data_IF_414156256678
#
_entry.id   IF_414156256678
#
_cell.length_a   1.000
_cell.length_b   1.000
_cell.length_c   1.000
_cell.angle_alpha   90.00
_cell.angle_beta   90.00
_cell.angle_gamma   90.00
#
_symmetry.space_group_name_H-M   'P 1'
#
loop_
_entity.id
_entity.type
_entity.pdbx_description
1 polymer ?
#
# COMPACT_ATOMS: atom_id res chain seq x y z
N UNK A 1 38.40 -0.64 20.81
CA UNK A 1 38.24 -1.70 19.60
C UNK A 1 36.62 -2.15 19.83
N UNK A 2 36.97 -3.19 20.71
CA UNK A 2 35.62 -4.58 20.71
C UNK A 2 34.27 -3.78 21.38
N UNK A 3 34.36 -2.75 22.16
CA UNK A 3 32.68 -2.24 22.51
C UNK A 3 32.49 -1.35 20.72
N UNK A 4 33.15 -0.75 19.82
CA UNK A 4 32.96 -0.64 18.12
C UNK A 4 32.29 -1.83 17.34
N UNK A 5 33.06 -2.95 17.56
CA UNK A 5 32.65 -4.33 16.93
C UNK A 5 31.30 -4.74 17.37
N UNK A 6 30.97 -4.54 18.63
CA UNK A 6 29.88 -5.09 19.44
C UNK A 6 28.23 -3.84 19.01
N UNK A 7 28.63 -3.19 18.92
CA UNK A 7 27.74 -1.42 18.32
C UNK A 7 27.29 -2.03 16.81
N UNK A 8 28.22 -2.32 15.74
CA UNK A 8 28.49 -2.24 14.60
C UNK A 8 27.77 -3.82 14.49
N UNK A 9 27.87 -5.02 15.31
CA UNK A 9 26.89 -6.10 15.09
C UNK A 9 26.14 -6.21 15.44
N UNK A 10 25.67 -5.34 16.85
CA UNK A 10 23.69 -4.90 16.65
C UNK A 10 23.17 -4.27 15.99
N UNK A 11 24.21 -3.26 15.30
CA UNK A 11 23.21 -2.29 14.16
C UNK A 11 22.95 -3.46 12.94
N UNK A 12 23.96 -4.25 12.76
CA UNK A 12 23.75 -4.71 11.40
C UNK A 12 22.54 -6.41 11.65
N UNK A 13 22.54 -6.47 12.73
CA UNK A 13 21.24 -7.71 13.41
C UNK A 13 19.78 -6.95 13.52
N UNK A 14 20.22 -5.96 13.94
CA UNK A 14 18.76 -5.15 14.32
C UNK A 14 18.39 -5.14 12.74
N UNK A 15 19.29 -4.22 11.92
CA UNK A 15 18.70 -3.93 10.48
C UNK A 15 18.62 -5.31 9.43
N UNK A 16 19.07 -6.47 10.00
CA UNK A 16 18.57 -7.45 9.10
C UNK A 16 17.40 -7.63 9.83
N UNK A 17 17.20 -7.65 10.86
CA UNK A 17 15.48 -7.80 11.42
C UNK A 17 14.63 -7.09 10.84
N UNK A 18 14.94 -5.98 10.83
CA UNK A 18 14.19 -4.71 10.59
C UNK A 18 13.41 -5.32 8.75
N UNK A 19 14.74 -5.85 8.07
CA UNK A 19 14.67 -5.99 6.55
C UNK A 19 13.69 -6.95 6.51
N UNK A 20 13.65 -8.08 6.92
CA UNK A 20 12.92 -9.64 7.43
C UNK A 20 11.26 -9.39 7.81
N UNK A 21 11.37 -8.19 8.70
CA UNK A 21 10.12 -7.83 9.66
C UNK A 21 9.00 -7.17 8.10
N UNK A 22 9.37 -6.14 7.22
CA UNK A 22 8.97 -5.97 6.39
C UNK A 22 8.65 -7.11 5.26
N UNK A 23 9.82 -7.74 4.88
CA UNK A 23 9.20 -8.33 3.46
C UNK A 23 8.40 -9.38 4.59
N UNK A 24 8.11 -9.56 5.68
CA UNK A 24 7.16 -10.58 6.09
C UNK A 24 5.92 -10.03 5.78
N UNK A 25 5.64 -8.41 5.97
CA UNK A 25 4.75 -7.93 6.06
C UNK A 25 3.92 -7.69 4.49
N UNK A 26 5.13 -7.83 3.76
CA UNK A 26 4.80 -7.54 1.82
C UNK A 26 4.09 -8.81 1.84
N UNK A 27 5.13 -9.85 2.54
CA UNK A 27 4.32 -11.30 1.74
C UNK A 27 2.81 -11.96 2.35
N UNK A 28 2.68 -11.43 3.36
CA UNK A 28 1.22 -11.51 3.88
C UNK A 28 0.23 -10.37 3.69
N UNK A 29 0.12 -9.11 3.79
CA UNK A 29 -0.12 -7.96 3.92
C UNK A 29 -0.72 -7.70 2.08
N UNK A 30 0.52 -8.07 1.25
CA UNK A 30 1.05 -7.33 -0.32
C UNK A 30 0.36 -8.43 -1.18
N UNK A 31 1.41 -9.25 -1.51
CA UNK A 31 1.76 -10.16 -2.32
C UNK A 31 0.01 -10.85 -2.64
N UNK A 32 -1.21 -11.09 -1.89
CA UNK A 32 -2.21 -11.43 -2.03
C UNK A 32 -2.67 -10.36 -3.27
N UNK A 33 -2.81 -9.36 -2.84
CA UNK A 33 -3.15 -8.06 -4.21
C UNK A 33 -2.50 -8.23 -5.41
N UNK A 34 -1.25 -8.67 -5.30
CA UNK A 34 -0.74 -8.60 -6.32
C UNK A 34 -0.74 -9.58 -7.48
N UNK A 35 -0.90 -10.69 -6.66
CA UNK A 35 -1.09 -12.01 -7.40
C UNK A 35 -2.57 -11.31 -8.09
N UNK A 36 -4.18 -11.23 -7.49
CA UNK A 36 -5.28 -10.93 -7.66
C UNK A 36 -5.67 -9.80 -8.88
N UNK A 37 -4.97 -8.63 -8.50
CA UNK A 37 -5.18 -7.14 -8.93
C UNK A 37 -3.55 -6.86 -9.62
N UNK A 38 -3.07 -7.23 -11.29
CA UNK A 38 -1.61 -7.20 -11.46
C UNK A 38 -1.61 -5.73 -11.69
N UNK A 39 -0.52 -5.64 -12.34
CA UNK A 39 -0.53 -4.07 -12.53
C UNK A 39 -0.48 -3.76 -14.37
N UNK A 40 -1.28 -2.32 -14.17
CA UNK A 40 -2.14 -2.47 -15.74
C UNK A 40 -1.79 -0.95 -15.90
N UNK A 41 -1.28 -0.66 -17.32
CA UNK A 41 -1.27 0.70 -17.67
C UNK A 41 -2.30 1.57 -17.22
N UNK A 42 -1.82 3.11 -16.73
CA UNK A 42 -2.52 4.23 -16.42
C UNK A 42 -3.26 4.87 -17.72
N UNK A 43 -4.39 5.48 -17.99
CA UNK A 43 -4.53 6.08 -18.54
C UNK A 43 -4.49 7.76 -18.70
N UNK A 44 -4.15 8.48 -19.97
CA UNK A 44 -3.23 9.93 -19.81
C UNK A 44 -4.39 10.64 -19.46
N UNK A 45 -5.40 10.69 -18.66
CA UNK A 45 -6.36 11.21 -17.75
C UNK A 45 -5.96 10.67 -16.21
N UNK A 46 -5.42 9.73 -16.22
CA UNK A 46 -5.29 9.64 -14.27
C UNK A 46 -5.02 10.46 -13.93
N UNK A 47 -5.89 10.60 -12.76
CA UNK A 47 -5.68 11.35 -11.75
C UNK A 47 -4.23 10.75 -10.69
N UNK A 48 -3.39 11.58 -10.37
CA UNK A 48 -2.17 10.97 -10.08
C UNK A 48 -1.75 11.88 -8.67
N UNK A 49 -1.62 11.35 -7.36
CA UNK A 49 -1.04 12.15 -6.29
C UNK A 49 0.12 10.77 -5.65
N UNK A 50 1.45 11.79 -5.30
CA UNK A 50 2.63 11.14 -4.53
C UNK A 50 2.30 10.72 -3.18
N UNK A 51 3.30 10.15 -2.96
CA UNK A 51 3.35 9.85 -0.89
C UNK A 51 1.96 9.64 -0.76
N UNK A 52 1.04 9.00 -1.04
CA UNK A 52 -0.19 8.78 -0.34
C UNK A 52 -0.04 7.65 0.93
N UNK A 53 -0.98 7.71 1.92
CA UNK A 53 -0.68 6.90 2.85
C UNK A 53 -2.38 5.68 3.03
N UNK A 54 -2.22 4.68 3.02
CA UNK A 54 -3.68 3.67 3.27
C UNK A 54 -3.17 3.12 4.93
N UNK A 55 -4.29 2.94 4.96
CA UNK A 55 -4.15 1.70 6.41
C UNK A 55 -5.08 0.55 5.20
N UNK A 56 -4.11 -1.03 5.58
CA UNK A 56 -4.83 -2.16 4.79
C UNK A 56 -4.70 -3.05 5.98
N UNK A 57 -5.70 -4.02 6.31
CA UNK A 57 -6.32 -4.64 7.18
C UNK A 57 -5.45 -4.21 8.62
N UNK A 58 -5.59 -3.01 8.78
CA UNK A 58 -5.35 -2.30 10.04
C UNK A 58 -3.72 -2.31 10.32
N UNK A 59 -2.71 -2.28 9.09
CA UNK A 59 -1.69 -2.07 9.34
C UNK A 59 -1.59 -0.68 8.32
N UNK A 60 -0.98 0.58 9.01
CA UNK A 60 -1.00 1.24 8.17
C UNK A 60 0.39 1.73 7.61
N UNK A 61 0.23 2.27 6.33
CA UNK A 61 1.55 2.09 5.16
C UNK A 61 1.31 3.81 5.00
N UNK A 62 2.13 4.21 5.55
CA UNK A 62 2.21 5.49 5.97
C UNK A 62 3.04 6.57 4.70
N UNK A 63 2.85 7.20 3.81
CA UNK A 63 3.69 7.74 2.22
C UNK A 63 3.84 6.83 1.87
N UNK A 64 3.41 5.50 1.94
CA UNK A 64 4.07 4.48 0.96
C UNK A 64 3.70 4.37 -0.84
N UNK A 65 2.57 4.84 -0.53
CA UNK A 65 2.05 4.74 -2.23
C UNK A 65 2.32 5.69 -3.29
N UNK A 66 2.59 5.62 -4.90
CA UNK A 66 1.93 6.56 -5.70
C UNK A 66 0.94 5.92 -5.84
N UNK A 67 -0.41 6.75 -6.13
CA UNK A 67 -1.48 6.39 -6.48
C UNK A 67 -1.97 7.16 -7.68
N UNK A 68 -2.75 6.45 -8.72
CA UNK A 68 -3.13 7.08 -9.78
C UNK A 68 -4.17 6.47 -9.66
N UNK A 69 -5.32 7.22 -10.28
CA UNK A 69 -6.70 6.57 -10.34
C UNK A 69 -7.33 7.15 -12.13
N UNK A 70 -7.80 6.26 -12.79
CA UNK A 70 -8.70 6.20 -13.68
C UNK A 70 -9.90 5.42 -13.77
N UNK A 71 -10.47 5.92 -15.05
CA UNK A 71 -12.25 4.91 -15.00
C UNK A 71 -12.05 3.84 -15.08
N UNK A 72 -11.27 3.28 -15.34
CA UNK A 72 -11.08 1.66 -14.73
C UNK A 72 -10.92 1.38 -13.89
N UNK A 73 -9.85 1.36 -13.37
CA UNK A 73 -9.05 1.27 -12.31
C UNK A 73 -8.52 2.36 -10.90
N UNK A 74 -8.01 1.84 -9.82
CA UNK A 74 -7.07 2.28 -8.87
C UNK A 74 -6.03 1.57 -8.77
N UNK A 75 -5.02 2.47 -9.22
CA UNK A 75 -3.43 2.30 -9.44
C UNK A 75 -3.07 2.30 -7.56
N UNK A 76 -2.32 1.50 -7.22
CA UNK A 76 -1.17 1.63 -6.11
C UNK A 76 0.40 1.28 -6.60
N UNK A 77 0.96 2.19 -6.90
CA UNK A 77 2.38 2.08 -7.09
C UNK A 77 3.23 2.85 -5.57
N UNK A 78 3.86 1.25 -4.96
CA UNK A 78 4.70 1.59 -4.03
C UNK A 78 6.23 1.78 -3.91
N UNK A 79 6.32 2.90 -3.15
CA UNK A 79 7.35 3.38 -3.12
C UNK A 79 8.84 2.97 -3.00
N UNK A 80 9.74 3.45 -3.68
CA UNK A 80 11.13 2.88 -3.20
C UNK A 80 11.11 1.88 -2.39
N UNK A 81 11.30 2.17 -1.05
CA UNK A 81 11.73 1.54 0.11
C UNK A 81 10.56 0.38 0.45
N UNK A 82 9.44 0.34 -0.19
CA UNK A 82 8.56 -0.44 -0.52
C UNK A 82 8.79 -1.58 -1.59
N UNK A 83 9.15 -0.82 -2.28
CA UNK A 83 9.25 -1.89 -3.91
C UNK A 83 11.18 -2.52 -3.76
N UNK A 84 11.81 -2.33 -2.35
CA UNK A 84 13.28 -2.78 -1.78
C UNK A 84 12.72 -4.00 -1.55
N UNK A 85 11.96 -4.06 -0.40
CA UNK A 85 11.32 -5.04 0.41
C UNK A 85 10.48 -6.08 -0.29
N UNK A 86 9.96 -5.87 -1.84
CA UNK A 86 9.81 -7.17 -2.71
C UNK A 86 8.17 -6.40 -3.03
N UNK A 87 7.84 -5.18 -2.73
CA UNK A 87 6.07 -4.83 -3.11
C UNK A 87 6.23 -4.50 -4.66
N UNK A 88 5.13 -4.87 -5.25
CA UNK A 88 4.71 -4.55 -6.83
C UNK A 88 3.83 -3.78 -6.89
N UNK A 89 3.64 -3.10 -8.15
CA UNK A 89 2.46 -1.98 -8.47
C UNK A 89 1.38 -3.24 -8.49
N UNK A 90 -0.24 -2.62 -8.32
CA UNK A 90 -1.12 -2.98 -8.08
C UNK A 90 -2.36 -1.94 -9.06
N UNK A 91 -3.36 -2.95 -9.68
CA UNK A 91 -4.44 -1.91 -10.42
C UNK A 91 -5.37 -3.10 -10.00
N UNK A 92 -6.18 -1.97 -9.36
CA UNK A 92 -7.10 -2.76 -8.63
C UNK A 92 -8.71 -2.18 -9.66
N UNK A 93 -9.53 -3.03 -10.64
CA UNK A 93 -10.70 -2.65 -11.17
C UNK A 93 -11.27 -1.94 -10.12
N UNK A 94 -12.63 -1.08 -9.94
CA UNK A 94 -13.66 -0.43 -9.32
C UNK A 94 -14.32 -1.43 -8.82
N UNK A 95 -14.68 -2.35 -9.59
CA UNK A 95 -16.18 -3.81 -9.64
C UNK A 95 -14.95 -3.88 -8.14
N UNK A 96 -14.05 -4.58 -7.79
CA UNK A 96 -13.74 -4.91 -6.77
C UNK A 96 -13.63 -4.26 -5.32
N UNK A 97 -13.60 -3.19 -5.30
CA UNK A 97 -13.76 -1.76 -4.41
C UNK A 97 -15.29 -1.79 -3.90
N UNK A 98 -15.70 -2.28 -2.70
CA UNK A 98 -16.70 -2.33 -1.99
C UNK A 98 -16.57 -1.35 -0.77
N UNK A 99 -17.48 -0.26 -1.09
CA UNK A 99 -17.85 0.47 0.39
C UNK A 99 -18.43 0.44 1.45
N UNK A 100 -17.29 0.36 2.23
CA UNK A 100 -17.49 0.09 3.47
C UNK A 100 -18.16 1.15 4.47
N UNK A 101 -19.28 0.74 5.54
CA UNK A 101 -20.38 1.64 6.27
C UNK A 101 -19.23 2.42 7.79
N UNK A 102 -17.45 2.47 7.49
CA UNK A 102 -16.58 2.48 8.41
C UNK A 102 -17.05 3.85 8.96
N UNK A 103 -15.94 4.56 10.02
CA UNK A 103 -16.73 5.76 10.60
C UNK A 103 -16.32 6.93 9.71
N UNK A 104 -17.49 7.37 9.32
CA UNK A 104 -17.45 8.92 8.47
C UNK A 104 -16.26 9.84 8.80
N UNK A 105 -15.49 10.17 7.61
CA UNK A 105 -14.01 11.20 7.87
C UNK A 105 -13.48 12.04 6.47
N UNK A 106 -14.07 13.36 6.72
CA UNK A 106 -13.56 14.05 5.53
C UNK A 106 -12.55 13.77 5.10
N UNK A 107 -11.06 13.13 5.30
CA UNK A 107 -10.07 13.26 4.66
C UNK A 107 -10.13 11.45 4.31
N UNK A 108 -10.45 10.59 5.00
CA UNK A 108 -10.64 8.78 4.26
C UNK A 108 -12.37 8.31 3.98
N UNK A 109 -11.81 7.17 3.47
CA UNK A 109 -12.72 6.43 2.97
C UNK A 109 -12.26 4.83 3.37
N UNK A 110 -13.33 4.34 3.58
CA UNK A 110 -13.10 2.96 3.84
C UNK A 110 -13.61 2.33 3.36
N UNK A 111 -13.04 1.00 2.47
CA UNK A 111 -13.43 0.32 1.61
C UNK A 111 -13.25 -1.26 1.78
N UNK A 112 -13.50 -2.34 1.17
CA UNK A 112 -13.39 -3.98 1.55
C UNK A 112 -13.08 -3.89 -0.21
N UNK A 113 -11.87 -4.62 0.06
CA UNK A 113 -11.07 -4.97 -1.66
C UNK A 113 -11.02 -6.40 -1.56
N UNK A 114 -11.52 -7.21 -1.95
CA UNK A 114 -11.66 -8.40 -2.09
C UNK A 114 -11.51 -9.31 -0.70
N UNK A 115 -12.79 -8.50 0.45
CA UNK A 115 -12.77 -9.31 1.48
C UNK A 115 -11.59 -8.17 2.74
N UNK A 116 -10.54 -7.95 2.11
CA UNK A 116 -9.53 -7.30 3.25
C UNK A 116 -10.16 -5.84 2.98
N UNK A 117 -10.21 -5.02 4.57
CA UNK A 117 -10.35 -3.69 4.96
C UNK A 117 -9.18 -2.88 4.71
N UNK A 118 -9.71 -1.82 3.73
CA UNK A 118 -8.54 -0.56 3.65
C UNK A 118 -9.65 0.86 3.50
N UNK A 119 -8.67 1.42 4.12
CA UNK A 119 -8.54 2.37 4.31
C UNK A 119 -7.72 3.84 3.78
N UNK A 120 -8.15 4.46 2.91
CA UNK A 120 -7.45 5.34 1.89
C UNK A 120 -7.93 6.60 1.72
N UNK A 121 -7.36 7.97 0.93
CA UNK A 121 -7.66 9.36 0.58
C UNK A 121 -8.73 8.87 -0.09
N UNK A 122 -9.91 10.05 0.69
CA UNK A 122 -11.20 9.99 0.25
C UNK A 122 -11.57 10.74 -1.42
N UNK A 123 -10.18 11.17 -2.00
CA UNK A 123 -10.21 11.96 -2.98
C UNK A 123 -10.28 10.74 -4.56
N UNK A 124 -9.61 9.30 -3.94
CA UNK A 124 -9.81 8.34 -4.79
C UNK A 124 -10.48 7.43 -4.74
N UNK A 125 -11.08 7.13 -3.11
CA UNK A 125 -12.08 6.23 -3.20
C UNK A 125 -13.47 6.55 -3.18
N UNK A 126 -13.74 7.93 -3.03
CA UNK A 126 -14.96 8.02 -3.43
C UNK A 126 -15.80 7.95 -5.06
N UNK A 127 -14.90 7.75 -5.71
CA UNK A 127 -15.39 6.89 -7.24
C UNK A 127 -15.91 5.90 -6.82
N UNK A 128 -15.37 5.01 -5.98
CA UNK A 128 -16.20 3.46 -5.74
C UNK A 128 -17.59 3.67 -5.14
N UNK A 129 -18.01 4.87 -4.53
CA UNK A 129 -19.08 4.99 -4.32
C UNK A 129 -20.05 5.66 -5.39
N UNK A 130 -19.49 5.48 -6.37
CA UNK A 130 -20.57 5.98 -7.40
C UNK A 130 -21.30 4.73 -8.03
#
# INVERSE_FOLDING_TARGET
MTIAIVIVAIVAVDFVLAIAAFRFVVARAWRPFESRFPPTPTTPDAVVRTAQTFIIDRLPFARAFDVAVDEACLHLTPRRLWRLVGARPISVPWEAVVPDPGPESPRWRTVTIDGVPMAGPRWCLDLAAR
#
